data_IF_786233930348
#
_entry.id   IF_786233930348
#
_cell.length_a   1.000
_cell.length_b   1.000
_cell.length_c   1.000
_cell.angle_alpha   90.00
_cell.angle_beta   90.00
_cell.angle_gamma   90.00
#
_symmetry.space_group_name_H-M   'P 1'
#
loop_
_entity.id
_entity.type
_entity.pdbx_description
1 polymer ?
#
# COMPACT_ATOMS: atom_id res chain seq x y z
N UNK A 1 0.37 -32.18 -4.72
CA UNK A 1 0.21 -31.17 -4.90
C UNK A 1 1.22 -29.81 -5.52
N UNK A 2 2.14 -29.95 -6.58
CA UNK A 2 2.53 -29.25 -7.43
C UNK A 2 0.96 -28.90 -8.55
N UNK A 3 0.87 -27.37 -8.56
CA UNK A 3 0.20 -26.68 -9.60
C UNK A 3 1.33 -26.90 -11.00
N UNK A 4 0.64 -27.57 -12.05
CA UNK A 4 1.26 -27.78 -13.08
C UNK A 4 1.00 -26.62 -13.89
N UNK A 5 1.95 -25.87 -13.88
CA UNK A 5 2.39 -24.76 -14.65
C UNK A 5 2.72 -25.21 -16.02
N UNK A 6 1.91 -24.27 -16.88
CA UNK A 6 2.16 -24.72 -18.67
C UNK A 6 3.16 -23.58 -18.84
N UNK A 7 4.61 -23.92 -18.87
CA UNK A 7 5.52 -23.13 -18.99
C UNK A 7 5.75 -22.57 -20.61
N UNK A 8 4.96 -23.71 -21.35
CA UNK A 8 4.72 -23.26 -22.77
C UNK A 8 3.32 -22.43 -22.81
N UNK A 9 2.75 -21.60 -22.11
CA UNK A 9 1.76 -21.00 -21.96
C UNK A 9 2.41 -19.84 -22.45
N UNK A 10 1.93 -18.82 -23.92
CA UNK A 10 2.86 -17.28 -23.97
C UNK A 10 2.39 -16.49 -23.27
N UNK A 11 3.39 -15.53 -22.35
CA UNK A 11 3.31 -14.14 -21.86
C UNK A 11 2.11 -13.59 -22.54
N UNK A 12 1.08 -12.66 -22.21
CA UNK A 12 0.38 -12.31 -23.23
C UNK A 12 0.91 -11.00 -24.07
N UNK A 13 0.85 -11.10 -25.96
CA UNK A 13 1.80 -10.84 -26.31
C UNK A 13 1.55 -9.26 -26.11
N UNK A 14 1.12 -8.79 -25.41
CA UNK A 14 0.74 -6.76 -25.46
C UNK A 14 1.13 -6.55 -24.23
N UNK A 15 1.12 -7.17 -23.56
CA UNK A 15 2.08 -7.22 -21.81
C UNK A 15 4.27 -7.04 -21.92
N UNK A 16 4.40 -5.73 -21.98
CA UNK A 16 5.76 -5.10 -21.55
C UNK A 16 6.43 -6.28 -20.63
N UNK A 17 6.24 -7.39 -20.13
CA UNK A 17 6.53 -8.28 -19.58
C UNK A 17 7.84 -7.72 -18.10
N UNK A 18 8.85 -7.27 -18.70
CA UNK A 18 9.76 -6.81 -18.14
C UNK A 18 9.75 -5.36 -17.89
N UNK A 19 8.74 -4.23 -18.27
CA UNK A 19 8.81 -3.22 -18.15
C UNK A 19 7.82 -3.34 -17.03
N UNK A 20 6.51 -4.04 -16.71
CA UNK A 20 5.25 -4.84 -16.25
C UNK A 20 6.02 -4.62 -14.49
N UNK A 21 6.88 -5.87 -14.76
CA UNK A 21 7.59 -6.20 -13.70
C UNK A 21 8.47 -5.18 -12.78
N UNK A 22 9.44 -4.30 -13.94
CA UNK A 22 10.06 -3.28 -13.09
C UNK A 22 8.96 -2.18 -12.44
N UNK A 23 7.90 -2.07 -13.61
CA UNK A 23 6.99 -0.82 -12.41
C UNK A 23 6.08 -1.28 -11.34
N UNK A 24 5.82 -2.72 -11.28
CA UNK A 24 5.63 -3.21 -10.00
C UNK A 24 5.92 -3.38 -8.70
N UNK A 25 7.65 -3.42 -9.04
CA UNK A 25 8.47 -3.43 -8.06
C UNK A 25 9.00 -2.12 -7.49
N UNK A 26 9.19 -1.47 -8.49
CA UNK A 26 9.21 0.16 -8.26
C UNK A 26 7.93 1.00 -7.13
N UNK A 27 6.46 0.71 -8.15
CA UNK A 27 5.12 0.97 -7.17
C UNK A 27 5.20 0.26 -5.56
N UNK A 28 6.19 -1.05 -5.65
CA UNK A 28 5.37 -1.57 -4.53
C UNK A 28 6.39 -1.29 -3.46
N UNK A 29 7.77 -0.58 -3.66
CA UNK A 29 9.00 0.02 -3.36
C UNK A 29 8.20 1.09 -2.74
N UNK A 30 7.49 1.96 -2.90
CA UNK A 30 6.83 3.17 -3.26
C UNK A 30 6.29 3.06 -1.86
N UNK A 31 5.01 2.03 -1.51
CA UNK A 31 4.23 1.66 -0.89
C UNK A 31 4.73 1.29 0.47
N UNK A 32 6.18 0.19 0.55
CA UNK A 32 6.63 0.13 1.69
C UNK A 32 7.49 0.91 2.15
N UNK A 33 7.94 1.96 1.59
CA UNK A 33 8.29 3.37 2.03
C UNK A 33 7.68 3.90 2.61
N UNK A 34 6.00 3.80 1.88
CA UNK A 34 5.04 4.67 2.77
C UNK A 34 4.74 4.56 3.92
N UNK A 35 4.33 2.80 3.87
CA UNK A 35 4.52 2.31 5.47
C UNK A 35 5.54 2.94 6.56
N UNK A 36 6.48 2.78 6.28
CA UNK A 36 7.76 3.26 6.70
C UNK A 36 7.97 4.36 7.72
N UNK A 37 7.49 5.20 6.60
CA UNK A 37 7.56 6.60 7.13
C UNK A 37 6.36 6.85 7.84
N UNK A 38 5.09 6.37 7.27
CA UNK A 38 3.91 6.66 8.17
C UNK A 38 4.30 5.54 10.27
N UNK A 39 4.98 5.08 9.86
CA UNK A 39 5.31 4.16 11.18
C UNK A 39 6.30 4.63 12.57
N UNK A 40 6.95 5.89 11.62
CA UNK A 40 8.03 7.05 12.07
C UNK A 40 7.28 7.86 12.18
N UNK A 41 6.39 8.53 11.63
CA UNK A 41 5.43 9.44 12.42
C UNK A 41 4.60 9.47 13.30
N UNK A 42 3.80 8.04 13.19
CA UNK A 42 3.11 7.84 14.55
C UNK A 42 4.12 7.14 16.07
N UNK A 43 5.08 6.80 15.27
CA UNK A 43 6.15 6.30 16.55
C UNK A 43 6.78 8.07 17.43
N UNK A 44 7.04 8.73 16.31
CA UNK A 44 7.58 10.58 16.78
C UNK A 44 6.76 11.49 17.25
N UNK A 45 4.59 11.10 17.08
CA UNK A 45 4.27 11.41 17.70
C UNK A 45 3.94 11.04 18.43
N UNK A 46 3.64 9.41 19.30
CA UNK A 46 3.62 8.96 20.39
C UNK A 46 4.93 9.27 22.06
N UNK A 47 5.88 9.37 21.34
CA UNK A 47 7.20 9.79 21.79
C UNK A 47 7.60 10.62 21.98
N UNK A 48 6.98 11.92 21.25
CA UNK A 48 7.55 13.43 21.20
C UNK A 48 8.69 13.70 20.84
N UNK A 49 9.34 12.85 20.12
CA UNK A 49 10.96 13.02 19.07
C UNK A 49 10.76 13.58 18.41
N UNK A 50 9.63 14.67 17.51
CA UNK A 50 10.05 15.45 16.64
C UNK A 50 10.76 15.16 15.39
N UNK A 51 10.70 14.02 14.92
CA UNK A 51 11.47 13.05 13.86
C UNK A 51 11.55 14.31 12.55
N UNK A 52 12.67 14.43 12.01
CA UNK A 52 12.58 14.96 10.92
C UNK A 52 12.54 13.70 9.79
N UNK A 53 12.00 13.80 9.16
CA UNK A 53 11.51 12.96 8.43
C UNK A 53 12.28 13.18 6.85
N UNK A 54 12.24 14.11 6.49
CA UNK A 54 13.36 14.83 5.08
C UNK A 54 15.02 14.44 5.60
N UNK A 55 15.44 14.57 6.59
CA UNK A 55 16.46 14.40 7.58
C UNK A 55 17.17 12.96 7.39
N UNK A 56 16.02 11.76 7.78
CA UNK A 56 16.05 10.65 7.95
C UNK A 56 16.18 10.34 5.84
N UNK A 57 14.96 10.63 5.51
CA UNK A 57 15.10 10.47 3.46
C UNK A 57 16.66 10.74 3.76
N UNK A 58 17.40 11.71 3.82
CA UNK A 58 18.37 12.51 3.34
C UNK A 58 19.78 11.33 3.94
N UNK A 59 19.72 11.24 5.12
CA UNK A 59 20.76 10.30 5.76
C UNK A 59 21.10 8.99 4.90
N UNK A 60 19.68 7.84 4.70
CA UNK A 60 19.38 7.14 4.20
C UNK A 60 20.24 7.13 2.33
N UNK A 61 20.32 8.48 2.07
CA UNK A 61 21.18 8.36 0.74
C UNK A 61 22.69 7.71 0.51
N UNK A 62 23.13 8.05 1.67
CA UNK A 62 24.52 7.22 1.39
C UNK A 62 25.10 6.39 2.59
N UNK A 63 25.74 6.07 2.24
CA UNK A 63 26.33 4.90 3.26
C UNK A 63 25.83 3.48 3.90
N UNK A 64 24.10 3.58 3.82
CA UNK A 64 23.58 2.45 4.05
C UNK A 64 22.93 1.61 2.54
N UNK A 65 22.67 0.23 3.20
CA UNK A 65 22.18 -0.86 2.05
C UNK A 65 20.90 -0.36 1.07
N UNK A 66 20.07 0.07 1.43
CA UNK A 66 18.89 0.68 1.15
C UNK A 66 19.05 1.98 0.32
N UNK A 67 20.31 2.35 0.04
CA UNK A 67 20.54 3.39 -0.79
C UNK A 67 19.99 3.81 -1.86
N UNK A 68 19.04 4.80 -2.47
CA UNK A 68 18.53 4.58 -3.91
C UNK A 68 17.99 6.08 -4.39
N UNK A 69 17.52 6.11 -6.19
CA UNK A 69 16.89 7.27 -6.70
C UNK A 69 15.63 7.60 -5.50
N UNK A 70 15.25 6.64 -5.04
CA UNK A 70 13.89 7.26 -4.65
C UNK A 70 13.65 7.78 -3.71
N UNK A 71 14.61 7.68 -2.45
CA UNK A 71 15.38 8.51 -1.12
C UNK A 71 15.38 10.03 -1.50
N UNK A 72 15.42 9.94 -2.98
CA UNK A 72 15.49 11.59 -2.82
C UNK A 72 13.98 12.08 -3.47
N UNK A 73 13.60 11.75 -3.93
CA UNK A 73 12.35 11.94 -4.31
C UNK A 73 11.38 11.89 -2.83
N UNK A 74 11.67 10.74 -1.83
CA UNK A 74 10.77 10.94 -0.52
C UNK A 74 11.50 12.07 0.11
N UNK A 75 12.78 12.46 0.09
CA UNK A 75 13.04 13.45 0.81
C UNK A 75 12.36 15.22 0.44
N UNK A 76 12.45 14.75 -1.43
CA UNK A 76 12.06 16.21 -1.60
C UNK A 76 10.31 16.54 -1.25
N UNK A 77 9.38 15.46 -1.08
CA UNK A 77 8.37 15.24 -0.91
C UNK A 77 7.99 15.78 0.97
N UNK A 78 9.20 15.17 1.83
CA UNK A 78 8.69 15.39 3.12
C UNK A 78 9.19 16.95 3.66
N UNK A 79 10.32 17.29 2.51
CA UNK A 79 10.85 18.73 2.64
C UNK A 79 9.60 19.73 2.66
N UNK A 80 8.57 19.44 1.61
CA UNK A 80 7.62 20.32 1.00
C UNK A 80 6.46 20.44 2.36
N UNK A 81 6.13 19.84 2.84
CA UNK A 81 4.92 19.33 3.83
C UNK A 81 5.41 18.65 5.16
N UNK A 82 6.37 19.43 6.20
CA UNK A 82 6.98 18.88 7.25
C UNK A 82 5.45 18.66 8.15
N UNK A 83 4.03 18.52 8.25
CA UNK A 83 3.28 18.03 8.75
C UNK A 83 2.16 17.67 8.24
N UNK A 84 2.23 16.73 6.88
CA UNK A 84 1.66 16.00 6.23
C UNK A 84 1.80 14.49 6.21
N UNK A 85 1.55 13.46 6.42
CA UNK A 85 1.92 12.06 6.64
C UNK A 85 1.16 11.72 4.69
N UNK A 86 2.11 12.50 4.12
CA UNK A 86 1.50 11.81 2.64
C UNK A 86 2.90 11.61 1.51
N UNK A 87 3.64 10.23 1.60
CA UNK A 87 4.44 9.57 0.49
C UNK A 87 3.50 9.78 -0.48
N UNK A 88 3.03 11.08 -0.74
CA UNK A 88 2.44 11.54 -1.94
C UNK A 88 2.75 12.62 -2.73
N UNK A 89 3.43 12.87 -2.57
CA UNK A 89 4.34 14.27 -3.71
C UNK A 89 3.70 14.18 -4.75
N UNK A 90 3.36 15.11 -5.67
CA UNK A 90 2.83 14.53 -7.04
C UNK A 90 3.86 13.76 -7.62
N UNK A 91 5.14 14.38 -7.13
CA UNK A 91 6.08 13.21 -8.37
C UNK A 91 6.26 11.74 -7.85
N UNK A 92 5.32 11.01 -6.64
CA UNK A 92 5.64 10.24 -5.99
C UNK A 92 4.31 9.78 -6.54
N UNK A 93 3.24 10.34 -6.78
CA UNK A 93 1.65 10.30 -7.63
C UNK A 93 2.06 9.88 -8.75
N UNK A 94 2.66 11.00 -9.88
CA UNK A 94 2.96 10.89 -10.84
C UNK A 94 3.59 9.40 -11.65
N UNK A 95 4.19 8.55 -10.79
CA UNK A 95 4.61 6.63 -10.85
C UNK A 95 3.77 6.03 -11.11
N UNK A 96 2.22 6.49 -10.30
CA UNK A 96 1.14 5.59 -10.39
C UNK A 96 0.09 5.91 -11.39
N UNK A 97 0.38 7.10 -12.18
CA UNK A 97 -0.40 7.30 -13.23
C UNK A 97 -0.23 6.29 -14.88
N UNK A 98 -0.93 6.18 -15.54
CA UNK A 98 -1.51 5.88 -16.91
C UNK A 98 -1.32 3.96 -16.62
N UNK A 99 -1.07 3.17 -17.49
CA UNK A 99 -1.30 1.65 -17.30
C UNK A 99 -0.51 0.82 -16.03
N UNK A 100 0.69 1.46 -15.12
CA UNK A 100 1.35 1.39 -14.34
C UNK A 100 0.95 -0.03 -13.34
N UNK A 101 -0.56 0.97 -12.75
CA UNK A 101 -1.17 -0.04 -12.34
C UNK A 101 -1.88 -1.40 -12.25
N UNK A 102 -2.71 -1.15 -13.64
CA UNK A 102 -2.95 -2.71 -14.49
C UNK A 102 -1.94 -3.69 -14.32
N UNK A 103 -0.42 -3.04 -15.07
CA UNK A 103 0.41 -3.89 -15.06
C UNK A 103 1.07 -4.37 -13.96
N UNK A 104 0.69 -3.44 -12.99
CA UNK A 104 1.27 -4.27 -11.45
C UNK A 104 0.31 -5.44 -11.54
N UNK A 105 -0.97 -5.58 -11.39
CA UNK A 105 -2.03 -6.28 -11.16
C UNK A 105 -2.29 -7.65 -12.16
N UNK A 106 -1.72 -7.37 -13.10
CA UNK A 106 -1.00 -8.09 -14.49
C UNK A 106 0.06 -8.96 -13.85
N UNK A 107 1.15 -8.64 -13.31
CA UNK A 107 2.11 -8.94 -12.45
C UNK A 107 1.84 -10.05 -11.55
N UNK A 108 0.85 -9.47 -10.34
CA UNK A 108 0.66 -10.39 -9.36
C UNK A 108 -0.57 -11.75 -9.71
N UNK A 109 -1.18 -11.07 -11.04
CA UNK A 109 -2.11 -11.98 -11.24
C UNK A 109 -1.39 -13.16 -11.92
N UNK A 110 0.09 -13.10 -12.70
CA UNK A 110 0.50 -14.08 -13.23
C UNK A 110 1.30 -15.05 -12.69
N UNK A 111 1.88 -14.03 -11.74
CA UNK A 111 2.64 -15.05 -10.28
C UNK A 111 1.73 -15.78 -9.83
N UNK A 112 0.37 -15.86 -9.13
CA UNK A 112 -0.24 -16.44 -8.69
C UNK A 112 -0.82 -17.44 -9.16
N UNK A 113 -1.05 -17.41 -11.34
CA UNK A 113 -1.80 -18.59 -11.77
C UNK A 113 -0.21 -19.32 -12.02
N UNK A 114 0.83 -18.68 -11.84
CA UNK A 114 1.98 -20.10 -11.99
C UNK A 114 2.71 -19.97 -10.93
N UNK A 115 1.95 -20.23 -9.80
CA UNK A 115 2.22 -20.77 -8.39
C UNK A 115 3.66 -20.18 -7.97
N UNK A 116 3.91 -19.02 -8.58
CA UNK A 116 5.31 -18.43 -8.26
C UNK A 116 5.02 -17.37 -6.84
N UNK A 117 5.04 -17.83 -5.59
CA UNK A 117 5.29 -16.66 -4.90
C UNK A 117 5.69 -15.07 -4.83
N UNK A 118 4.44 -13.95 -4.68
CA UNK A 118 4.75 -12.63 -4.58
C UNK A 118 4.25 -11.99 -3.63
N UNK A 119 4.38 -12.38 -2.63
CA UNK A 119 4.07 -12.00 -0.91
C UNK A 119 4.09 -10.05 -1.04
N UNK A 120 5.58 -9.57 -1.67
CA UNK A 120 5.80 -8.42 -1.50
C UNK A 120 4.87 -7.55 -2.59
N UNK A 121 4.72 -8.26 -3.40
CA UNK A 121 4.24 -6.95 -4.59
C UNK A 121 2.37 -7.31 -3.97
N UNK A 122 1.97 -8.43 -3.78
CA UNK A 122 0.65 -8.78 -3.84
C UNK A 122 0.31 -8.11 -2.01
N UNK A 123 0.77 -7.77 -1.24
CA UNK A 123 0.48 -7.14 -0.34
C UNK A 123 0.82 -5.81 -0.40
N UNK A 124 1.54 -5.24 -0.89
CA UNK A 124 1.60 -3.69 -1.47
C UNK A 124 0.46 -3.16 -2.54
N UNK A 125 0.31 -3.91 -3.27
CA UNK A 125 -1.17 -3.93 -4.10
C UNK A 125 -2.29 -3.56 -3.43
N UNK A 126 -2.77 -4.72 -2.10
CA UNK A 126 -3.75 -4.86 -1.42
C UNK A 126 -3.51 -3.53 -0.52
N UNK A 127 -2.79 -2.88 -0.05
CA UNK A 127 -2.55 -1.75 0.21
C UNK A 127 -3.02 -0.61 -0.02
N UNK A 128 -2.12 -0.68 -1.38
CA UNK A 128 -2.78 0.97 -1.96
C UNK A 128 -4.04 0.51 -2.27
N UNK A 129 -4.78 -0.19 -2.62
CA UNK A 129 -6.25 -0.46 -2.89
C UNK A 129 -6.85 0.02 -1.68
N UNK A 130 -6.42 -0.46 -0.20
CA UNK A 130 -7.08 0.00 0.86
C UNK A 130 -6.84 1.32 1.17
N UNK A 131 -6.00 1.79 0.30
CA UNK A 131 -5.73 3.27 1.12
C UNK A 131 -6.46 4.51 -0.03
N UNK A 132 -7.00 3.64 -1.51
CA UNK A 132 -7.44 4.78 -2.19
C UNK A 132 -9.17 4.23 -2.37
N UNK A 133 -9.36 3.56 -1.67
CA UNK A 133 -11.11 3.05 -1.75
C UNK A 133 -11.46 3.80 -0.28
N UNK A 134 -12.97 4.90 -1.06
CA UNK A 134 -13.50 5.61 -0.17
C UNK A 134 -14.44 4.76 1.06
N UNK A 135 -14.38 3.52 0.70
CA UNK A 135 -15.46 2.41 1.56
C UNK A 135 -14.45 1.14 1.08
N UNK A 136 -14.67 0.60 2.39
CA UNK A 136 -14.29 -0.88 2.71
C UNK A 136 -14.67 -2.00 3.63
N UNK A 137 -14.53 -3.01 3.25
CA UNK A 137 -15.47 -3.92 3.94
C UNK A 137 -15.76 -4.45 5.79
N UNK A 138 -14.83 -3.36 6.10
CA UNK A 138 -15.23 -2.89 7.45
C UNK A 138 -16.18 -3.23 8.05
N UNK A 139 -17.26 -2.84 7.42
CA UNK A 139 -18.55 -2.65 7.52
C UNK A 139 -19.25 -3.96 8.01
N UNK A 140 -18.70 -4.86 7.63
CA UNK A 140 -19.06 -6.31 7.84
C UNK A 140 -18.48 -7.01 8.64
N UNK A 141 -17.31 -6.30 9.39
CA UNK A 141 -16.53 -6.75 10.43
C UNK A 141 -17.37 -6.13 11.81
N UNK A 142 -17.71 -5.10 11.28
CA UNK A 142 -18.45 -4.46 12.82
C UNK A 142 -19.66 -4.75 12.86
N UNK A 143 -20.80 -5.12 11.88
CA UNK A 143 -21.79 -5.97 12.19
C UNK A 143 -21.38 -6.77 13.00
N UNK A 144 -20.73 -7.89 12.38
CA UNK A 144 -20.08 -9.08 13.55
C UNK A 144 -20.31 -9.20 14.68
N UNK A 145 -19.43 -8.35 14.74
CA UNK A 145 -19.23 -7.73 16.31
C UNK A 145 -20.30 -7.18 17.08
N UNK A 146 -20.71 -6.50 16.60
CA UNK A 146 -21.80 -6.31 17.56
C UNK A 146 -23.34 -7.28 17.33
N UNK A 147 -23.15 -8.31 16.46
CA UNK A 147 -23.93 -9.87 16.46
C UNK A 147 -23.71 -10.16 17.42
N UNK A 148 -22.31 -10.30 17.56
CA UNK A 148 -21.82 -11.81 18.76
C UNK A 148 -21.62 -11.40 19.90
N UNK A 149 -21.46 -10.03 19.98
CA UNK A 149 -20.69 -9.27 21.67
C UNK A 149 -21.27 -7.69 21.73
N UNK A 150 -22.26 -7.50 21.09
CA UNK A 150 -22.47 -6.35 21.43
C UNK A 150 -21.95 -4.60 21.30
N UNK A 151 -20.82 -4.99 20.27
CA UNK A 151 -19.24 -4.16 20.70
C UNK A 151 -20.42 -2.72 19.92
N UNK A 152 -21.76 -2.38 19.32
CA UNK A 152 -22.00 -1.14 19.00
C UNK A 152 -21.19 -1.01 17.16
N UNK A 153 -21.82 0.06 16.79
CA UNK A 153 -20.95 0.66 15.58
C UNK A 153 -21.67 1.78 15.41
N UNK A 154 -20.96 2.34 14.20
CA UNK A 154 -20.53 4.02 14.10
C UNK A 154 -22.12 3.83 12.52
N UNK A 155 -22.87 4.55 12.22
CA UNK A 155 -23.67 5.10 11.14
C UNK A 155 -23.16 5.85 10.40
N UNK A 156 -22.84 5.71 8.90
CA UNK A 156 -22.57 6.79 7.89
C UNK A 156 -23.58 8.05 7.86
N UNK A 157 -24.69 7.95 8.14
CA UNK A 157 -26.11 8.97 7.94
C UNK A 157 -26.56 9.60 9.43
N UNK A 158 -26.25 9.06 10.38
CA UNK A 158 -26.44 9.63 12.04
C UNK A 158 -25.05 9.42 12.48
N UNK A 159 -24.41 10.04 13.18
CA UNK A 159 -24.05 10.11 14.35
C UNK A 159 -24.30 9.52 15.72
N UNK A 160 -22.87 8.96 16.14
CA UNK A 160 -23.86 7.95 17.21
C UNK A 160 -23.17 7.24 17.28
N UNK A 161 -23.43 6.17 18.20
CA UNK A 161 -23.18 4.64 18.86
C UNK A 161 -24.38 3.79 18.37
N UNK A 162 -24.60 2.69 18.07
CA UNK A 162 -25.59 1.38 17.43
C UNK A 162 -25.55 0.44 18.14
N UNK A 163 -26.72 -0.22 18.29
CA UNK A 163 -26.48 -1.75 18.60
C UNK A 163 -27.60 -1.98 18.28
N UNK A 164 -28.06 -3.01 17.18
CA UNK A 164 -28.80 -3.86 16.41
C UNK A 164 -29.37 -5.16 17.31
N UNK A 165 -30.47 -5.72 17.39
CA UNK A 165 -31.10 -7.22 17.92
C UNK A 165 -31.34 -7.99 16.65
N UNK A 166 -29.94 -8.36 16.31
CA UNK A 166 -29.88 -8.99 14.82
C UNK A 166 -30.73 -10.59 14.66
N UNK A 167 -31.09 -11.17 15.90
CA UNK A 167 -32.09 -12.84 15.35
C UNK A 167 -33.61 -12.16 15.68
N UNK A 168 -34.00 -10.67 15.67
CA UNK A 168 -35.36 -10.61 15.77
C UNK A 168 -36.32 -11.04 14.45
#
# INVERSE_FOLDING_TARGET
>A
FPVMVDDTEPIPRHMKFRSSIRSSMDLSSICAYGQGFALLEKASAENGWKLNLSEIARIWRGGCIIRSSLLIHLQDAYCANPGVAKAASRTLLDRFYGDRQKEWRQVVELGISWNIPVPALSASLTYFDALTRGRLPQNLIQAQRDFFGSHSYERIDKKGSFHTEWNS
#
